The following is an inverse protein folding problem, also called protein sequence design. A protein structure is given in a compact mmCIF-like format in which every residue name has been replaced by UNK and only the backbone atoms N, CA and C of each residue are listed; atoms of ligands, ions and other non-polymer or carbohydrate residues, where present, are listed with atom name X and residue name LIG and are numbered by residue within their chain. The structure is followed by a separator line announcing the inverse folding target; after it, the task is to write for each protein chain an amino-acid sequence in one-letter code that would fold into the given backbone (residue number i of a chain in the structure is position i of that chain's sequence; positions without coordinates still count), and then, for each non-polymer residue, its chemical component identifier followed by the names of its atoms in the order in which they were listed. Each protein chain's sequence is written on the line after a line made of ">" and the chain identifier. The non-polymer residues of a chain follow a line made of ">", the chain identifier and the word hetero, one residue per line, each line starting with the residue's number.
data_IF_316885200768
#
_entry.id   IF_316885200768
#
_cell.length_a   1.000
_cell.length_b   1.000
_cell.length_c   1.000
_cell.angle_alpha   90.00
_cell.angle_beta   90.00
_cell.angle_gamma   90.00
#
_symmetry.space_group_name_H-M   'P 1'
#
loop_
_entity.id
_entity.type
_entity.pdbx_description
1 polymer ?
#
# COMPACT_ATOMS: atom_id res chain seq x y z
N UNK A 1 7.34 8.20 35.27
CA UNK A 1 6.57 7.03 34.26
C UNK A 1 5.73 6.76 34.59
N UNK A 2 4.28 7.39 33.94
CA UNK A 2 2.79 6.80 34.32
C UNK A 2 2.78 5.47 33.45
N UNK A 3 2.57 4.04 34.43
CA UNK A 3 2.23 3.04 33.79
C UNK A 3 0.74 3.56 32.64
N UNK A 4 0.71 3.19 31.59
CA UNK A 4 -0.58 3.14 30.58
C UNK A 4 -1.15 2.26 30.71
N UNK A 5 -2.15 2.40 31.76
CA UNK A 5 -3.29 1.21 31.92
C UNK A 5 -4.61 0.87 30.74
N UNK A 6 -3.78 0.24 29.14
CA UNK A 6 -4.32 0.07 28.36
C UNK A 6 -5.77 -0.97 28.63
N UNK A 7 -6.96 -0.66 28.72
CA UNK A 7 -8.12 -1.75 28.53
C UNK A 7 -7.90 -2.33 27.37
N UNK A 8 -8.43 -3.65 27.64
CA UNK A 8 -8.35 -4.85 26.80
C UNK A 8 -9.44 -4.80 25.53
N UNK A 9 -10.21 -3.73 25.72
CA UNK A 9 -11.01 -3.46 24.60
C UNK A 9 -10.69 -2.88 23.81
N UNK A 10 -9.85 -1.56 24.73
CA UNK A 10 -9.01 -0.30 23.96
C UNK A 10 -8.07 -1.14 23.04
N UNK A 11 -7.44 -1.83 23.57
CA UNK A 11 -6.33 -2.74 22.93
C UNK A 11 -6.89 -3.73 21.87
N UNK A 12 -7.78 -4.46 21.59
CA UNK A 12 -9.01 -4.91 20.77
C UNK A 12 -9.27 -3.99 19.68
N UNK A 13 -9.85 -2.67 19.91
CA UNK A 13 -10.24 -2.10 19.17
C UNK A 13 -8.80 -1.42 17.84
N UNK A 14 -8.24 -0.93 19.00
CA UNK A 14 -6.80 -0.84 17.85
C UNK A 14 -5.81 -1.75 16.83
N UNK A 15 -6.16 -3.05 17.80
CA UNK A 15 -5.53 -4.40 16.43
C UNK A 15 -6.52 -4.59 15.65
N UNK A 16 -7.73 -4.43 16.03
CA UNK A 16 -8.71 -4.68 14.67
C UNK A 16 -8.83 -3.41 13.85
N UNK A 17 -8.88 -2.31 14.28
CA UNK A 17 -8.45 -0.95 13.56
C UNK A 17 -7.21 -1.87 12.31
N UNK A 18 -5.80 -1.54 13.06
CA UNK A 18 -4.36 -1.51 12.58
C UNK A 18 -4.49 -3.17 11.65
N UNK A 19 -5.12 -3.98 11.67
CA UNK A 19 -5.29 -5.54 11.14
C UNK A 19 -5.93 -4.86 9.76
N UNK A 20 -7.39 -4.78 10.02
CA UNK A 20 -8.08 -4.14 9.01
C UNK A 20 -7.46 -3.04 7.63
N UNK A 21 -6.97 -2.08 8.05
CA UNK A 21 -5.91 -0.85 7.44
C UNK A 21 -4.89 -1.86 6.70
N UNK A 22 -4.20 -2.73 7.38
CA UNK A 22 -3.25 -3.41 6.62
C UNK A 22 -3.95 -4.41 5.58
N UNK A 23 -4.97 -4.97 5.76
CA UNK A 23 -5.38 -6.11 4.67
C UNK A 23 -6.01 -5.09 3.81
N UNK A 24 -6.94 -4.03 3.64
CA UNK A 24 -7.28 -3.02 2.71
C UNK A 24 -5.57 -2.31 1.93
N UNK A 25 -4.80 -2.17 2.43
CA UNK A 25 -3.41 -1.80 1.67
C UNK A 25 -2.95 -3.12 0.73
N UNK A 26 -1.96 -3.85 1.59
CA UNK A 26 -2.43 -5.56 1.07
C UNK A 26 -3.20 -5.63 -0.31
N UNK A 27 -4.22 -5.66 -0.01
CA UNK A 27 -5.42 -5.93 -1.10
C UNK A 27 -5.52 -5.54 -2.31
N UNK A 28 -5.51 -3.92 -2.49
CA UNK A 28 -5.05 -2.90 -3.29
C UNK A 28 -4.16 -3.00 -4.03
N UNK A 29 -2.75 -3.39 -3.25
CA UNK A 29 -1.19 -4.34 -4.10
C UNK A 29 -1.47 -5.56 -4.60
N UNK A 30 -2.05 -6.10 -4.04
CA UNK A 30 -2.36 -7.40 -5.27
C UNK A 30 -3.21 -7.18 -6.12
N UNK A 31 -4.39 -6.62 -6.36
CA UNK A 31 -5.15 -6.39 -7.21
C UNK A 31 -4.53 -5.41 -8.77
N UNK A 32 -3.49 -4.47 -7.63
CA UNK A 32 -2.66 -3.46 -8.82
C UNK A 32 -1.84 -4.74 -9.86
N UNK A 33 -1.03 -5.05 -8.65
CA UNK A 33 0.03 -5.80 -9.31
C UNK A 33 -1.07 -7.29 -10.19
N UNK A 34 -1.29 -7.74 -10.07
CA UNK A 34 -1.67 -9.26 -10.64
C UNK A 34 -2.76 -8.38 -12.10
N UNK A 35 -2.73 -7.01 -12.46
CA UNK A 35 -3.61 -6.83 -13.17
C UNK A 35 -2.11 -5.79 -13.80
N UNK A 36 -1.48 -5.71 -13.28
CA UNK A 36 0.14 -5.14 -13.79
C UNK A 36 0.57 -5.50 -15.64
N UNK A 37 -0.04 -6.40 -16.17
CA UNK A 37 0.40 -6.36 -17.61
C UNK A 37 -1.00 -5.92 -18.39
N UNK A 38 -2.00 -5.84 -17.92
CA UNK A 38 -3.63 -5.64 -18.34
C UNK A 38 -3.39 -3.88 -17.86
N UNK A 39 -3.15 -3.25 -17.04
CA UNK A 39 -2.98 -1.70 -17.04
C UNK A 39 -2.14 -1.27 -17.85
N UNK A 40 -0.73 -2.26 -18.31
CA UNK A 40 0.28 -1.73 -19.74
C UNK A 40 -0.03 -1.89 -20.24
N UNK A 41 -0.96 -2.85 -21.06
CA UNK A 41 -1.71 -3.13 -22.40
C UNK A 41 -2.34 -1.70 -22.46
N UNK A 42 -2.98 -1.23 -21.54
CA UNK A 42 -4.24 -0.53 -21.44
C UNK A 42 -3.89 1.28 -21.31
N UNK A 43 -2.73 1.64 -21.00
CA UNK A 43 -2.39 2.81 -20.48
C UNK A 43 -1.32 3.10 -21.12
N UNK A 44 -0.37 2.33 -21.33
CA UNK A 44 0.94 2.67 -21.72
C UNK A 44 1.28 2.38 -23.64
N UNK A 45 2.36 2.74 -24.15
CA UNK A 45 1.90 2.70 -25.77
C UNK A 45 2.75 1.22 -25.99
N UNK A 46 2.18 0.85 -27.27
CA UNK A 46 1.87 -0.59 -27.01
C UNK A 46 3.17 -1.64 -28.64
N UNK A 47 4.35 -0.27 -28.91
CA UNK A 47 5.01 -0.83 -29.81
C UNK A 47 6.63 -0.84 -28.43
N UNK A 48 6.44 -0.24 -27.67
CA UNK A 48 7.50 -0.87 -26.49
C UNK A 48 6.82 -1.61 -25.64
N UNK A 49 6.26 -2.93 -25.32
CA UNK A 49 5.52 -4.00 -24.22
C UNK A 49 6.48 -4.47 -22.48
N UNK A 50 7.90 -4.19 -23.08
CA UNK A 50 8.64 -4.25 -22.15
C UNK A 50 8.55 -2.85 -21.22
N UNK A 51 9.19 -1.79 -21.86
CA UNK A 51 9.01 -0.55 -21.38
C UNK A 51 7.39 0.07 -20.66
N UNK A 52 6.18 -0.40 -21.66
CA UNK A 52 5.24 -0.44 -20.90
C UNK A 52 5.21 -0.87 -19.66
N UNK A 53 5.40 -2.14 -19.60
CA UNK A 53 5.20 -3.07 -18.25
C UNK A 53 6.20 -2.17 -17.34
N UNK A 54 7.34 -2.36 -17.48
CA UNK A 54 8.43 -1.23 -16.47
C UNK A 54 7.64 -0.14 -16.20
N UNK A 55 7.25 0.71 -16.63
CA UNK A 55 6.44 1.54 -16.35
C UNK A 55 5.83 1.54 -15.25
N UNK A 56 4.39 0.77 -15.85
CA UNK A 56 2.98 0.60 -14.74
C UNK A 56 4.00 0.11 -13.02
N UNK A 57 5.09 -1.04 -13.63
CA UNK A 57 5.33 -1.45 -12.42
C UNK A 57 6.04 -0.07 -11.21
N UNK A 58 6.30 0.70 -12.03
CA UNK A 58 7.20 1.80 -11.50
C UNK A 58 6.21 2.97 -11.05
N UNK A 59 5.14 2.73 -11.88
CA UNK A 59 3.95 3.89 -10.41
C UNK A 59 3.71 2.92 -9.30
N UNK A 60 3.00 1.96 -9.49
CA UNK A 60 3.39 0.98 -8.40
C UNK A 60 4.05 1.00 -7.41
N UNK A 61 6.15 0.78 -7.57
CA UNK A 61 6.76 0.90 -6.69
C UNK A 61 6.78 2.11 -5.95
N UNK A 62 6.23 3.85 -6.62
CA UNK A 62 6.22 4.61 -5.80
C UNK A 62 5.26 5.03 -4.58
N UNK A 63 4.17 3.67 -4.40
CA UNK A 63 3.43 3.76 -3.82
C UNK A 63 4.21 3.86 -2.20
N UNK A 64 5.25 2.29 -2.40
CA UNK A 64 6.10 2.23 -1.40
C UNK A 64 7.07 3.06 -1.38
N UNK A 65 7.45 4.14 -1.91
CA UNK A 65 8.43 5.22 -1.36
C UNK A 65 7.44 6.17 -0.60
N UNK A 66 6.48 6.55 -0.38
CA UNK A 66 5.63 7.16 -0.07
C UNK A 66 5.11 6.87 1.08
N UNK A 67 5.54 5.52 1.34
CA UNK A 67 5.26 5.05 2.81
C UNK A 67 5.95 5.37 3.61
N UNK A 68 6.83 5.43 3.82
CA UNK A 68 7.79 6.28 4.68
C UNK A 68 7.72 7.85 4.76
N UNK A 69 7.59 8.49 4.10
CA UNK A 69 7.12 9.78 3.88
C UNK A 69 6.34 9.81 4.33
N UNK A 70 4.41 9.00 4.85
CA UNK A 70 3.80 9.56 5.11
C UNK A 70 4.11 8.71 6.95
N UNK A 71 4.65 7.23 7.39
CA UNK A 71 4.92 7.08 8.54
C UNK A 71 6.16 8.35 9.68
N UNK A 72 7.00 9.11 8.84
CA UNK A 72 7.51 10.56 9.06
C UNK A 72 6.61 11.66 9.18
N UNK A 73 5.25 11.65 8.37
CA UNK A 73 4.92 12.74 8.96
C UNK A 73 3.29 12.88 9.59
N UNK A 74 3.04 11.10 10.13
CA UNK A 74 1.62 11.00 10.71
C UNK A 74 2.11 9.92 12.23
N UNK A 75 3.71 9.74 12.41
CA UNK A 75 3.94 8.73 13.20
C UNK A 75 4.01 9.10 14.88
N UNK A 76 3.82 10.92 14.84
CA UNK A 76 3.94 11.09 16.22
C UNK A 76 2.60 11.12 17.31
#
# INVERSE_FOLDING_TARGET
>A
MAAINVSGKELRRVVIAASVGNVIEWYDFYIFGSLASILAAKFFEKSHPVAAFLSTVAIFSVGFLIRPLGAFLFGW
#
